data_IF_057097724354
#
_entry.id   IF_057097724354
#
_cell.length_a   1.000
_cell.length_b   1.000
_cell.length_c   1.000
_cell.angle_alpha   90.00
_cell.angle_beta   90.00
_cell.angle_gamma   90.00
#
_symmetry.space_group_name_H-M   'P 1'
#
loop_
_entity.id
_entity.type
_entity.pdbx_description
1 polymer ?
#
# COMPACT_ATOMS: atom_id res chain seq x y z
N UNK A 1 -21.15 -21.84 -3.40
CA UNK A 1 -20.46 -21.41 -2.28
C UNK A 1 -19.64 -19.87 -2.79
N UNK A 2 -19.85 -18.76 -2.36
CA UNK A 2 -19.14 -17.61 -2.67
C UNK A 2 -17.74 -17.98 -2.31
N UNK A 3 -16.39 -18.23 -2.91
CA UNK A 3 -15.69 -17.81 -2.39
C UNK A 3 -15.16 -16.58 -1.90
N UNK A 4 -14.73 -16.35 -0.58
CA UNK A 4 -14.03 -15.10 -0.06
C UNK A 4 -12.42 -14.86 -0.60
N UNK A 5 -12.12 -14.18 -1.23
CA UNK A 5 -10.75 -13.84 -1.42
C UNK A 5 -9.81 -12.74 -0.54
N UNK A 6 -10.78 -12.77 0.96
CA UNK A 6 -9.75 -12.38 2.13
C UNK A 6 -9.29 -12.52 2.77
N UNK A 7 -8.10 -12.32 3.45
CA UNK A 7 -7.26 -13.42 4.34
C UNK A 7 -7.95 -12.84 5.86
N UNK A 8 -7.55 -13.47 6.72
CA UNK A 8 -8.21 -13.83 7.63
C UNK A 8 -8.21 -12.71 8.78
N UNK A 9 -9.07 -12.46 9.84
CA UNK A 9 -8.65 -11.53 10.63
C UNK A 9 -7.61 -11.23 11.31
N UNK A 10 -6.48 -12.09 11.64
CA UNK A 10 -5.45 -12.48 12.33
C UNK A 10 -4.38 -11.45 11.47
N UNK A 11 -4.13 -11.28 10.03
CA UNK A 11 -3.47 -10.85 8.96
C UNK A 11 -3.45 -9.13 9.39
N UNK A 12 -4.55 -8.79 9.98
CA UNK A 12 -4.44 -7.20 9.74
C UNK A 12 -3.82 -6.64 10.81
N UNK A 13 -3.61 -7.30 12.26
CA UNK A 13 -2.60 -7.06 13.22
C UNK A 13 -1.32 -7.34 12.90
N UNK A 14 -0.78 -8.68 11.94
CA UNK A 14 0.29 -8.91 11.47
C UNK A 14 0.52 -7.58 10.88
N UNK A 15 -0.05 -7.32 9.59
CA UNK A 15 0.02 -6.32 8.64
C UNK A 15 0.50 -4.71 9.22
N UNK A 16 -0.45 -4.25 10.28
CA UNK A 16 -0.13 -2.95 11.13
C UNK A 16 1.32 -3.08 12.10
N UNK A 17 1.61 -4.80 11.98
CA UNK A 17 2.98 -4.25 13.20
C UNK A 17 4.64 -4.78 11.87
N UNK A 18 4.06 -5.22 11.01
CA UNK A 18 4.84 -4.90 9.50
C UNK A 18 4.79 -3.36 8.92
N UNK A 19 3.76 -2.65 9.24
CA UNK A 19 3.85 -1.40 8.36
C UNK A 19 4.77 -0.77 9.05
N UNK A 20 4.77 -0.45 10.35
CA UNK A 20 5.40 0.66 10.88
C UNK A 20 6.93 0.35 10.96
N UNK A 21 7.28 -0.39 10.63
CA UNK A 21 9.38 -0.59 10.51
C UNK A 21 9.04 -0.29 9.04
N UNK A 22 8.55 -1.21 7.96
CA UNK A 22 8.61 -0.55 6.70
C UNK A 22 8.72 0.66 6.50
N UNK A 23 7.27 1.71 6.61
CA UNK A 23 7.41 2.76 6.72
C UNK A 23 8.13 3.61 6.98
N UNK A 24 9.07 3.45 8.15
CA UNK A 24 10.74 4.35 8.56
C UNK A 24 11.40 4.06 8.02
N UNK A 25 11.58 2.63 7.36
CA UNK A 25 12.34 2.40 6.33
C UNK A 25 12.53 2.75 5.24
N UNK A 26 11.22 2.89 4.19
CA UNK A 26 11.08 3.62 3.02
C UNK A 26 11.05 4.86 3.00
N UNK A 27 11.33 5.60 4.62
CA UNK A 27 10.79 6.92 4.56
C UNK A 27 12.90 7.36 4.24
N UNK A 28 13.29 6.49 5.39
CA UNK A 28 14.78 6.84 5.44
C UNK A 28 15.71 6.35 3.70
N UNK A 29 15.34 5.68 3.41
CA UNK A 29 15.29 5.60 1.88
C UNK A 29 14.74 6.59 0.50
N UNK A 30 14.23 6.86 0.97
CA UNK A 30 13.39 8.24 -0.15
C UNK A 30 13.99 9.69 0.17
N UNK A 31 14.68 9.93 1.52
CA UNK A 31 15.35 11.01 2.05
C UNK A 31 16.84 11.19 2.16
N UNK A 32 17.42 9.91 2.60
CA UNK A 32 18.78 9.78 2.27
C UNK A 32 19.54 9.70 1.40
N UNK A 33 18.17 9.75 0.33
CA UNK A 33 19.37 9.64 -1.21
C UNK A 33 20.16 8.25 -0.90
N UNK A 34 19.88 7.27 -1.15
CA UNK A 34 20.53 5.52 -1.87
C UNK A 34 22.25 5.85 -1.42
N UNK A 35 22.56 6.47 0.12
CA UNK A 35 23.79 6.42 -0.71
C UNK A 35 24.41 5.54 0.62
N UNK A 36 23.57 4.18 0.44
CA UNK A 36 23.45 2.74 1.24
C UNK A 36 24.10 1.66 0.62
N UNK A 37 25.57 1.75 0.61
CA UNK A 37 26.67 0.46 0.18
C UNK A 37 26.29 -0.63 1.18
N UNK A 38 25.29 -0.40 2.01
CA UNK A 38 25.12 -1.43 3.52
C UNK A 38 24.32 -1.94 2.55
N UNK A 39 24.72 -3.67 2.86
CA UNK A 39 24.02 -4.62 1.86
C UNK A 39 23.70 -4.86 0.24
N UNK A 40 25.01 -4.88 -0.22
CA UNK A 40 24.96 -4.99 -1.85
C UNK A 40 24.94 -6.56 -1.95
N UNK A 41 23.87 -7.08 -2.43
CA UNK A 41 24.05 -7.96 -3.09
C UNK A 41 24.18 -8.68 -4.57
N UNK A 42 24.89 -9.28 -4.98
CA UNK A 42 24.38 -9.79 -6.25
C UNK A 42 23.19 -10.10 -6.96
N UNK A 43 22.37 -9.47 -7.52
CA UNK A 43 20.72 -10.11 -7.88
C UNK A 43 20.67 -10.04 -9.07
N UNK A 44 19.73 -11.52 -9.42
CA UNK A 44 19.46 -11.58 -10.92
C UNK A 44 18.40 -10.40 -11.05
N UNK A 45 19.00 -9.59 -12.30
CA UNK A 45 18.06 -8.44 -12.96
C UNK A 45 17.63 -9.15 -13.93
N UNK A 46 16.53 -8.92 -14.71
CA UNK A 46 15.68 -8.89 -16.07
C UNK A 46 15.84 -8.47 -16.49
N UNK A 47 16.21 -6.52 -15.57
CA UNK A 47 16.48 -5.59 -17.22
C UNK A 47 17.13 -4.96 -16.06
N UNK A 48 18.60 -4.65 -16.68
CA UNK A 48 19.17 -5.29 -17.84
C UNK A 48 19.30 -6.81 -17.55
N UNK A 49 19.53 -7.21 -18.31
CA UNK A 49 19.74 -9.12 -18.51
C UNK A 49 21.19 -8.90 -17.74
N UNK A 50 21.15 -9.95 -16.46
CA UNK A 50 22.41 -9.75 -16.29
C UNK A 50 22.90 -10.10 -14.31
N UNK A 51 23.52 -10.07 -14.15
CA UNK A 51 24.10 -10.00 -12.63
C UNK A 51 24.40 -8.31 -12.30
N UNK A 52 22.90 -7.44 -11.28
CA UNK A 52 23.26 -6.62 -10.92
C UNK A 52 23.94 -6.51 -9.32
N UNK A 53 24.23 -5.55 -9.06
CA UNK A 53 24.63 -5.36 -7.26
C UNK A 53 23.60 -4.41 -6.86
N UNK A 54 22.49 -4.64 -6.39
CA UNK A 54 21.41 -3.96 -5.68
C UNK A 54 21.60 -4.04 -4.28
N UNK A 55 21.22 -3.03 -3.65
CA UNK A 55 20.96 -3.16 -2.32
C UNK A 55 19.62 -3.85 -1.97
N UNK A 56 19.48 -4.86 -1.23
CA UNK A 56 18.21 -5.53 -0.43
C UNK A 56 17.55 -4.42 0.27
N UNK A 57 18.52 -3.83 1.14
CA UNK A 57 17.59 -2.80 1.67
C UNK A 57 16.56 -2.45 1.44
N UNK A 58 16.63 -1.45 -0.01
CA UNK A 58 15.78 -1.42 -0.95
C UNK A 58 14.25 -1.96 -1.47
N UNK A 59 14.34 -2.72 -2.17
CA UNK A 59 13.49 -4.29 -2.19
C UNK A 59 13.09 -4.87 -1.09
N UNK A 60 13.91 -4.86 0.14
CA UNK A 60 13.38 -5.65 1.25
C UNK A 60 11.79 -4.33 1.82
N UNK A 61 12.30 -2.61 1.63
CA UNK A 61 11.30 -1.87 2.02
C UNK A 61 10.01 -2.03 1.57
N UNK A 62 10.60 -1.81 -0.12
CA UNK A 62 9.34 -2.32 -1.21
C UNK A 62 8.32 -3.04 -0.78
N UNK A 63 9.16 -4.16 -0.64
CA UNK A 63 8.19 -5.54 -0.56
C UNK A 63 6.80 -5.86 0.69
N UNK A 64 8.16 -5.25 1.82
CA UNK A 64 7.58 -5.40 3.27
C UNK A 64 6.32 -4.21 2.99
N UNK A 65 6.68 -3.06 2.84
CA UNK A 65 5.32 -1.90 2.61
C UNK A 65 4.40 -2.82 2.09
N UNK A 66 4.55 -2.91 0.42
CA UNK A 66 3.26 -3.69 -0.26
C UNK A 66 2.87 -4.62 0.70
N UNK A 67 3.28 -5.96 0.91
CA UNK A 67 2.88 -7.15 1.96
C UNK A 67 1.90 -6.32 2.72
N UNK A 68 2.94 -5.56 3.88
CA UNK A 68 2.00 -4.75 4.86
C UNK A 68 1.03 -4.68 4.51
N UNK A 69 0.69 -3.31 3.61
CA UNK A 69 -0.74 -2.86 2.91
C UNK A 69 -1.76 -3.62 2.58
N UNK A 70 -1.30 -4.88 2.22
CA UNK A 70 -2.27 -5.67 1.17
C UNK A 70 -2.35 -6.35 2.49
N UNK A 71 -2.29 -6.76 3.57
CA UNK A 71 -2.44 -7.40 4.85
C UNK A 71 -3.50 -6.53 5.49
N UNK A 72 -3.28 -5.44 5.33
CA UNK A 72 -4.21 -5.07 6.13
C UNK A 72 -5.52 -4.10 5.76
N UNK A 73 -4.96 -3.40 3.86
CA UNK A 73 -6.32 -3.53 3.07
C UNK A 73 -7.43 -4.55 2.71
N UNK A 74 -6.71 -5.90 2.66
CA UNK A 74 -7.59 -7.48 2.41
C UNK A 74 -7.94 -8.23 3.58
N UNK A 75 -7.68 -7.99 4.63
CA UNK A 75 -8.42 -8.88 5.94
C UNK A 75 -9.47 -8.37 6.03
N UNK A 76 -10.21 -9.68 6.07
CA UNK A 76 -11.62 -9.73 6.60
C UNK A 76 -12.15 -8.67 7.78
N UNK A 77 -13.21 -8.61 8.03
CA UNK A 77 -14.15 -8.37 9.60
C UNK A 77 -14.47 -9.56 9.97
N UNK A 78 -14.09 -9.20 11.07
CA UNK A 78 -14.90 -10.51 12.23
C UNK A 78 -16.53 -10.68 11.94
N UNK A 79 -17.52 -9.64 11.62
CA UNK A 79 -18.44 -9.25 11.44
C UNK A 79 -18.69 -9.11 10.15
N UNK A 80 -18.46 -9.75 8.97
CA UNK A 80 -18.63 -9.35 7.41
C UNK A 80 -19.77 -9.91 7.18
N UNK A 81 -20.41 -9.12 6.42
CA UNK A 81 -21.82 -8.83 6.10
C UNK A 81 -21.74 -8.32 4.38
N UNK A 82 -23.36 -8.88 3.58
CA UNK A 82 -22.93 -8.10 2.86
C UNK A 82 -23.14 -6.98 2.63
N UNK A 83 -23.50 -6.06 3.45
CA UNK A 83 -23.08 -4.29 3.96
C UNK A 83 -21.82 -3.79 3.88
N UNK A 84 -21.10 -4.55 4.95
CA UNK A 84 -19.59 -3.99 4.95
C UNK A 84 -19.01 -4.79 3.59
N UNK A 85 -19.43 -5.34 3.02
CA UNK A 85 -18.47 -6.02 1.86
C UNK A 85 -18.93 -4.84 0.49
N UNK A 86 -19.87 -5.11 0.06
CA UNK A 86 -20.34 -3.41 -0.10
C UNK A 86 -19.98 -2.31 0.04
N UNK A 87 -19.76 -1.93 1.46
CA UNK A 87 -18.91 -0.42 2.15
C UNK A 87 -17.20 -0.42 1.35
N UNK A 88 -16.96 -1.77 1.11
CA UNK A 88 -15.42 -2.40 1.12
C UNK A 88 -15.11 -2.28 -0.11
N UNK A 89 -15.95 -2.68 -1.11
CA UNK A 89 -15.63 -2.50 -3.05
C UNK A 89 -16.06 -1.02 -3.25
N UNK A 90 -17.64 -0.64 -2.83
CA UNK A 90 -17.61 1.16 -2.99
C UNK A 90 -16.14 1.98 -2.57
N UNK A 91 -15.41 1.97 -1.31
CA UNK A 91 -14.28 2.25 -0.74
C UNK A 91 -13.10 2.02 -1.61
N UNK A 92 -13.37 0.86 -2.22
CA UNK A 92 -11.94 0.35 -2.87
C UNK A 92 -12.22 1.34 -4.64
N UNK A 93 -13.32 1.71 -5.08
CA UNK A 93 -13.97 2.36 -6.49
C UNK A 93 -13.59 3.63 -5.99
N UNK A 94 -13.68 4.07 -5.20
CA UNK A 94 -13.53 5.54 -4.72
C UNK A 94 -12.37 5.59 -4.34
N UNK A 95 -11.35 5.02 -4.19
CA UNK A 95 -9.84 5.22 -4.02
C UNK A 95 -9.05 5.04 -5.11
N UNK A 96 -9.92 3.74 -6.03
CA UNK A 96 -9.15 4.10 -7.19
C UNK A 96 -9.12 5.16 -7.84
N UNK A 97 -10.14 5.75 -8.20
CA UNK A 97 -10.95 6.93 -8.92
C UNK A 97 -10.12 8.08 -8.54
N UNK A 98 -10.21 8.39 -6.83
CA UNK A 98 -9.27 9.60 -6.49
C UNK A 98 -7.44 9.30 -6.84
N UNK A 99 -7.45 8.39 -6.65
CA UNK A 99 -5.49 8.24 -6.97
C UNK A 99 -5.47 8.60 -8.24
N UNK A 100 -6.29 7.64 -9.04
CA UNK A 100 -6.38 8.21 -10.47
C UNK A 100 -5.98 9.57 -10.84
N UNK A 101 -7.31 10.49 -10.23
CA UNK A 101 -7.37 11.63 -10.48
C UNK A 101 -6.23 12.47 -10.30
N UNK A 102 -5.40 12.41 -8.82
CA UNK A 102 -4.46 12.92 -8.36
C UNK A 102 -3.22 12.31 -9.30
N UNK A 103 -3.21 10.95 -9.91
CA UNK A 103 -1.68 10.63 -10.64
C UNK A 103 -2.27 11.97 -11.80
N UNK A 104 -3.18 12.24 -12.40
CA UNK A 104 -3.54 12.93 -13.86
C UNK A 104 -3.01 14.18 -13.67
N UNK A 105 -3.49 14.28 -12.05
CA UNK A 105 -3.16 16.41 -12.07
C UNK A 105 -1.64 15.99 -11.48
N UNK A 106 -1.27 15.42 -10.85
CA UNK A 106 0.03 15.60 -10.91
C UNK A 106 1.49 15.11 -12.10
N UNK A 107 1.07 14.41 -13.21
CA UNK A 107 1.65 14.45 -14.63
C UNK A 107 1.21 15.54 -14.92
N UNK A 108 0.40 16.31 -14.91
CA UNK A 108 0.02 17.41 -15.63
C UNK A 108 1.08 18.61 -14.92
N UNK A 109 1.36 18.57 -13.29
CA UNK A 109 1.99 19.68 -12.74
C UNK A 109 3.58 19.39 -12.00
N UNK A 110 3.87 18.49 -12.13
CA UNK A 110 5.47 17.68 -11.70
C UNK A 110 6.13 17.16 -12.73
N UNK A 111 7.09 17.53 -13.42
CA UNK A 111 8.30 16.60 -14.23
C UNK A 111 9.51 16.67 -13.77
N UNK A 112 10.19 15.78 -14.39
CA UNK A 112 11.57 15.44 -13.99
C UNK A 112 11.93 14.27 -13.21
N UNK A 113 12.60 14.15 -11.97
CA UNK A 113 13.03 13.52 -11.04
C UNK A 113 11.78 13.20 -9.90
N UNK A 114 11.54 14.65 -9.38
CA UNK A 114 9.79 14.66 -8.82
C UNK A 114 9.26 13.97 -9.18
N UNK A 115 8.74 13.81 -10.02
CA UNK A 115 7.71 13.05 -11.08
C UNK A 115 7.57 11.76 -11.06
N UNK A 116 9.23 11.15 -10.83
CA UNK A 116 9.43 9.91 -10.64
C UNK A 116 8.80 9.19 -8.98
N UNK A 117 9.54 10.32 -8.09
CA UNK A 117 8.95 9.95 -6.92
C UNK A 117 7.58 10.20 -6.34
N UNK A 118 7.29 10.76 -7.21
CA UNK A 118 5.85 11.28 -7.13
C UNK A 118 5.15 10.20 -7.38
N UNK A 119 5.37 9.19 -8.69
CA UNK A 119 4.81 7.80 -9.21
C UNK A 119 5.39 6.81 -8.42
N UNK A 120 6.54 6.86 -7.87
CA UNK A 120 6.55 5.53 -6.46
C UNK A 120 5.82 5.63 -5.07
N UNK A 121 5.28 6.77 -4.56
CA UNK A 121 4.45 7.47 -3.21
C UNK A 121 3.35 6.75 -4.09
N UNK A 122 2.62 7.06 -5.22
CA UNK A 122 1.27 6.80 -5.87
C UNK A 122 0.94 5.34 -6.07
N UNK A 123 2.34 5.01 -6.43
CA UNK A 123 1.62 3.18 -6.26
C UNK A 123 0.80 2.63 -4.85
N UNK A 124 1.03 2.83 -3.89
CA UNK A 124 0.90 2.60 -2.23
C UNK A 124 -0.42 3.98 -1.97
N UNK A 125 -0.46 4.79 -2.61
CA UNK A 125 -1.78 6.07 -2.14
C UNK A 125 -2.83 5.25 -2.16
N UNK A 126 -3.41 4.62 -3.68
CA UNK A 126 -4.23 3.85 -3.40
C UNK A 126 -4.57 3.16 -2.31
N UNK A 127 -4.03 2.27 -1.94
CA UNK A 127 -3.79 1.46 -0.50
C UNK A 127 -4.56 2.05 0.71
N UNK A 128 -3.96 3.15 0.84
CA UNK A 128 -3.79 4.55 1.71
C UNK A 128 -5.14 4.81 1.30
N UNK A 129 -5.33 5.66 0.72
CA UNK A 129 -7.09 6.22 0.53
C UNK A 129 -7.79 5.01 0.86
N UNK A 130 -7.76 3.85 0.30
CA UNK A 130 -8.77 2.67 0.47
C UNK A 130 -8.51 2.33 2.05
N UNK A 131 -7.97 2.31 2.55
CA UNK A 131 -7.86 1.81 4.35
C UNK A 131 -8.34 2.77 4.78
N UNK A 132 -8.11 4.50 4.47
CA UNK A 132 -8.45 5.26 5.00
C UNK A 132 -10.08 5.31 4.86
N UNK A 133 -10.32 5.29 3.81
CA UNK A 133 -12.04 5.57 3.11
C UNK A 133 -12.94 4.41 3.61
N UNK A 134 -12.50 3.57 3.95
CA UNK A 134 -13.06 1.62 4.41
C UNK A 134 -13.41 2.04 5.68
N UNK A 135 -12.52 2.27 7.17
CA UNK A 135 -12.29 2.45 8.02
C UNK A 135 -13.32 3.69 8.46
N UNK A 136 -13.52 4.94 7.82
CA UNK A 136 -14.16 5.88 8.19
C UNK A 136 -15.56 5.61 7.78
N UNK A 137 -16.09 4.91 6.75
CA UNK A 137 -17.41 4.46 6.32
C UNK A 137 -17.70 3.42 6.94
N UNK A 138 -16.96 2.22 7.77
CA UNK A 138 -17.37 1.24 8.29
C UNK A 138 -17.39 1.60 10.22
N UNK A 139 -16.91 2.44 10.57
CA UNK A 139 -16.82 3.69 11.52
C UNK A 139 -18.65 4.19 11.73
N UNK A 140 -18.64 5.09 10.46
CA UNK A 140 -20.25 5.68 10.50
C UNK A 140 -21.60 4.84 10.37
N UNK A 141 -21.23 3.57 9.84
CA UNK A 141 -22.31 2.78 9.50
C UNK A 141 -22.61 1.81 10.70
N UNK A 142 -21.34 1.36 12.06
CA UNK A 142 -21.57 0.81 13.31
C UNK A 142 -22.10 1.57 14.25
N UNK A 143 -21.61 3.14 13.62
CA UNK A 143 -22.45 4.06 14.48
C UNK A 143 -24.00 4.22 14.68
N UNK A 144 -24.62 4.37 13.13
CA UNK A 144 -25.61 4.70 12.99
C UNK A 144 -26.55 3.53 13.40
N UNK A 145 -25.93 1.90 13.26
CA UNK A 145 -26.95 1.19 14.02
C UNK A 145 -26.56 0.54 15.21
N UNK A 146 -25.81 1.52 16.15
CA UNK A 146 -25.88 1.15 17.29
C UNK A 146 -26.44 2.26 18.19
N UNK A 147 -26.97 3.33 17.17
CA UNK A 147 -28.13 4.39 17.44
C UNK A 147 -29.63 3.80 17.26
#
# INVERSE_FOLDING_TARGET
MKKNYLFPTTFRKIGWCLFVPFVVMSFICLFNGANEDWLEVSVLSVVPWGVSKNSLFDELSMIGLTVSLLFIAFSKEKDEDECIANIRSNSLIWATITGYSLLIVCTMLIYDMQYLNFVFIDLFMILFLFIIKYKIELYKFRRNNND
#
